data_IF_828210322644
#
_entry.id   IF_828210322644
#
_cell.length_a   1.000
_cell.length_b   1.000
_cell.length_c   1.000
_cell.angle_alpha   90.00
_cell.angle_beta   90.00
_cell.angle_gamma   90.00
#
_symmetry.space_group_name_H-M   'P 1'
#
loop_
_entity.id
_entity.type
_entity.pdbx_description
1 polymer ?
#
# COMPACT_ATOMS: atom_id res chain seq x y z
N UNK A 1 10.20 14.64 2.21
CA UNK A 1 10.04 14.51 3.63
C UNK A 1 10.56 12.96 3.83
N UNK A 2 11.28 12.85 4.89
CA UNK A 2 11.99 11.75 5.37
C UNK A 2 11.26 10.23 5.86
N UNK A 3 10.53 9.56 4.96
CA UNK A 3 9.79 8.51 5.70
C UNK A 3 10.85 7.02 6.10
N UNK A 4 10.72 6.54 7.28
CA UNK A 4 10.65 4.88 7.59
C UNK A 4 9.65 3.99 6.84
N UNK A 5 9.77 2.76 6.47
CA UNK A 5 9.23 2.12 5.92
C UNK A 5 9.91 0.88 6.23
N UNK A 6 9.57 0.27 7.31
CA UNK A 6 9.97 -0.75 8.19
C UNK A 6 11.77 -0.82 7.83
N UNK A 7 12.29 0.10 8.55
CA UNK A 7 13.58 0.08 8.11
C UNK A 7 14.49 0.30 6.62
N UNK A 8 13.33 0.92 5.59
CA UNK A 8 13.77 0.98 4.41
C UNK A 8 13.66 2.72 4.45
N UNK A 9 14.62 3.84 4.34
CA UNK A 9 14.53 4.70 4.50
C UNK A 9 14.72 5.81 3.29
N UNK A 10 13.42 6.44 2.86
CA UNK A 10 13.50 7.30 1.73
C UNK A 10 12.80 8.99 1.95
N UNK A 11 13.85 9.40 1.09
CA UNK A 11 13.64 10.81 1.34
C UNK A 11 12.51 11.21 -0.40
N UNK A 12 11.35 11.40 0.21
CA UNK A 12 10.03 11.87 -0.83
C UNK A 12 9.79 13.33 -0.98
N UNK A 13 9.04 13.77 -1.84
CA UNK A 13 7.99 14.83 -1.76
C UNK A 13 6.83 14.53 -1.12
N UNK A 14 6.45 13.58 -1.29
CA UNK A 14 5.09 13.08 -0.92
C UNK A 14 5.08 11.43 -0.88
N UNK A 15 3.97 11.10 -0.50
CA UNK A 15 3.20 9.94 -0.83
C UNK A 15 1.94 9.55 -0.94
N UNK A 16 1.14 8.59 -1.30
CA UNK A 16 0.21 8.02 -1.61
C UNK A 16 -0.67 7.30 -2.03
N UNK A 17 -1.58 6.88 -0.88
CA UNK A 17 -2.67 5.79 -0.95
C UNK A 17 -3.80 5.88 -1.91
N UNK A 18 -3.23 4.93 -3.17
CA UNK A 18 -4.90 4.26 -3.63
C UNK A 18 -5.72 3.77 -3.73
N UNK A 19 -6.37 3.73 -3.60
CA UNK A 19 -7.89 2.52 -3.75
C UNK A 19 -8.38 2.49 -5.25
N UNK A 20 -7.79 1.59 -6.08
CA UNK A 20 -8.55 1.26 -7.63
C UNK A 20 -10.21 0.57 -7.65
N UNK A 21 -10.38 1.41 -8.46
CA UNK A 21 -11.92 0.65 -8.96
C UNK A 21 -12.96 0.19 -8.11
N UNK A 22 -13.40 1.39 -7.12
CA UNK A 22 -13.59 0.97 -5.54
C UNK A 22 -15.11 -0.11 -5.91
N UNK A 23 -15.68 0.36 -6.52
CA UNK A 23 -16.82 -0.60 -6.46
C UNK A 23 -16.22 -2.10 -6.76
N UNK A 24 -15.57 -2.39 -7.04
CA UNK A 24 -15.02 -3.81 -7.10
C UNK A 24 -13.70 -4.62 -5.95
N UNK A 25 -13.35 -2.95 -5.22
CA UNK A 25 -12.30 -3.57 -4.27
C UNK A 25 -12.82 -4.50 -3.05
N UNK A 26 -12.08 -5.48 -2.67
CA UNK A 26 -12.15 -6.18 -1.94
C UNK A 26 -12.12 -5.39 -0.20
N UNK A 27 -13.31 -6.45 0.58
CA UNK A 27 -13.73 -5.36 1.89
C UNK A 27 -12.33 -5.21 2.69
N UNK A 28 -11.24 -6.08 3.05
CA UNK A 28 -10.09 -5.77 3.35
C UNK A 28 -9.30 -4.56 2.75
N UNK A 29 -9.16 -4.54 1.44
CA UNK A 29 -8.69 -3.20 0.38
C UNK A 29 -9.95 -1.80 1.08
N UNK A 30 -10.84 -2.23 1.05
CA UNK A 30 -11.51 -1.17 1.72
C UNK A 30 -11.58 -0.40 3.06
N UNK A 31 -10.70 -1.91 4.08
CA UNK A 31 -10.79 -1.40 5.18
C UNK A 31 -9.79 -0.33 5.37
N UNK A 32 -8.09 -1.19 4.55
CA UNK A 32 -7.17 -0.19 4.71
C UNK A 32 -7.39 0.72 4.39
N UNK A 33 -7.67 0.90 2.91
CA UNK A 33 -7.72 2.69 3.03
C UNK A 33 -8.72 3.67 3.81
N UNK A 34 -10.24 2.97 4.26
CA UNK A 34 -10.52 4.27 4.95
C UNK A 34 -10.03 3.78 6.47
N UNK A 35 -9.12 3.35 7.13
CA UNK A 35 -8.02 3.63 8.34
C UNK A 35 -7.00 4.64 8.03
N UNK A 36 -6.62 4.81 7.03
CA UNK A 36 -5.66 5.83 6.67
C UNK A 36 -6.87 7.49 6.35
N UNK A 37 -7.57 7.00 5.82
CA UNK A 37 -8.88 8.12 5.60
C UNK A 37 -9.44 8.54 6.67
N UNK A 38 -9.26 8.13 7.80
CA UNK A 38 -9.68 8.51 9.32
C UNK A 38 -8.70 9.01 10.23
N UNK A 39 -7.68 9.37 9.49
CA UNK A 39 -6.71 10.14 9.96
C UNK A 39 -7.12 11.41 10.21
N UNK A 40 -6.38 12.30 10.87
CA UNK A 40 -6.55 13.68 10.97
C UNK A 40 -5.50 14.66 9.92
N UNK A 41 -5.77 15.69 9.35
CA UNK A 41 -5.67 16.48 8.17
C UNK A 41 -5.02 15.41 7.16
N UNK A 42 -5.90 14.42 6.76
CA UNK A 42 -6.17 13.63 5.27
C UNK A 42 -7.37 14.13 4.58
N UNK A 43 -7.09 14.45 3.25
CA UNK A 43 -7.96 14.61 2.53
C UNK A 43 -8.29 13.21 1.61
N UNK A 44 -9.46 13.02 1.06
CA UNK A 44 -9.30 11.75 0.06
C UNK A 44 -9.72 12.55 -0.92
N UNK A 45 -8.97 12.70 -2.14
CA UNK A 45 -9.47 12.59 -3.46
C UNK A 45 -10.59 11.46 -4.26
N UNK A 46 -11.73 11.73 -4.10
CA UNK A 46 -12.75 10.60 -4.57
C UNK A 46 -13.25 10.62 -6.24
N UNK A 47 -12.29 10.05 -6.98
CA UNK A 47 -13.05 9.88 -8.06
C UNK A 47 -13.99 8.42 -8.41
N UNK A 48 -14.82 8.51 -9.78
CA UNK A 48 -15.42 7.32 -10.14
C UNK A 48 -14.56 5.90 -9.95
N UNK A 49 -13.66 6.21 -10.51
CA UNK A 49 -12.35 4.82 -11.01
C UNK A 49 -10.95 5.01 -9.93
N UNK A 50 -11.16 5.91 -8.96
CA UNK A 50 -10.24 5.69 -8.59
C UNK A 50 -10.24 6.84 -6.62
N UNK A 51 -9.43 6.61 -5.80
CA UNK A 51 -9.65 7.11 -4.83
C UNK A 51 -8.42 7.20 -4.43
N UNK A 52 -8.07 8.37 -3.86
CA UNK A 52 -6.49 8.68 -3.33
C UNK A 52 -6.25 9.52 -2.22
N UNK A 53 -5.34 9.33 -1.25
CA UNK A 53 -4.96 10.31 -0.44
C UNK A 53 -3.47 10.53 -0.12
N UNK A 54 -3.53 11.93 -0.39
CA UNK A 54 -2.08 12.51 -0.47
C UNK A 54 -1.53 12.69 1.08
N UNK A 55 -0.19 12.54 1.41
CA UNK A 55 0.85 12.42 2.52
C UNK A 55 1.76 13.26 2.55
N UNK A 56 1.85 14.30 3.12
CA UNK A 56 3.21 15.10 2.57
C UNK A 56 3.82 15.15 3.95
N UNK A 57 3.21 15.35 5.59
CA UNK A 57 3.76 15.66 6.56
C UNK A 57 4.33 14.16 7.38
N UNK A 58 5.65 14.44 7.77
CA UNK A 58 6.18 12.99 8.01
C UNK A 58 5.65 11.80 9.37
N UNK A 59 4.87 12.83 10.29
CA UNK A 59 3.83 12.64 11.17
C UNK A 59 2.83 12.08 10.61
N UNK A 60 2.17 12.44 9.64
CA UNK A 60 0.60 11.71 9.33
C UNK A 60 1.04 10.47 8.62
N UNK A 61 2.57 10.46 8.18
CA UNK A 61 2.85 9.38 7.08
C UNK A 61 3.36 8.18 8.36
N UNK A 62 3.73 7.94 9.82
CA UNK A 62 4.43 7.73 10.68
C UNK A 62 2.23 7.09 11.31
N UNK A 63 1.56 7.82 10.92
CA UNK A 63 -0.05 7.70 11.60
C UNK A 63 -1.09 6.60 10.46
N UNK A 64 -0.45 6.60 9.14
CA UNK A 64 -0.97 6.04 8.11
C UNK A 64 -0.06 4.78 8.29
N UNK A 65 1.05 4.47 8.11
CA UNK A 65 1.73 3.15 8.03
C UNK A 65 0.82 2.24 9.72
N UNK A 66 0.93 3.25 10.26
CA UNK A 66 0.35 2.16 11.97
C UNK A 66 -1.02 1.45 11.60
N UNK A 67 -1.90 2.84 11.09
CA UNK A 67 -3.31 2.59 10.85
C UNK A 67 -3.14 1.00 9.67
N UNK A 68 -2.55 1.05 8.65
CA UNK A 68 -2.76 -0.08 7.78
C UNK A 68 -1.98 -1.29 8.55
N UNK A 69 -0.89 -1.17 9.16
CA UNK A 69 -0.46 -2.27 9.71
C UNK A 69 -1.38 -3.07 11.29
N UNK A 70 -1.75 -2.08 11.67
CA UNK A 70 -3.30 -2.18 12.46
C UNK A 70 -4.40 -2.89 11.98
N UNK A 71 -4.89 -2.66 10.68
CA UNK A 71 -5.59 -3.48 9.86
C UNK A 71 -5.51 -4.47 9.45
N UNK A 72 -4.46 -5.10 8.80
CA UNK A 72 -3.76 -6.32 8.59
C UNK A 72 -3.66 -6.86 10.03
N UNK A 73 -3.32 -6.86 11.14
CA UNK A 73 -2.62 -7.15 12.16
C UNK A 73 -4.31 -7.88 12.59
N UNK A 74 -5.22 -7.01 12.98
CA UNK A 74 -6.61 -7.56 12.73
C UNK A 74 -7.35 -8.75 12.04
N UNK A 75 -7.25 -8.25 10.84
CA UNK A 75 -7.30 -9.27 9.74
C UNK A 75 -6.47 -10.87 10.07
N UNK A 76 -5.49 -10.94 10.44
CA UNK A 76 -4.41 -12.06 10.77
C UNK A 76 -5.13 -12.64 11.94
N UNK A 77 -5.59 -11.82 12.95
CA UNK A 77 -6.31 -12.33 14.51
C UNK A 77 -7.48 -12.84 13.97
N UNK A 78 -8.19 -12.78 12.81
CA UNK A 78 -9.53 -13.15 12.42
C UNK A 78 -9.09 -14.43 11.89
N UNK A 79 -7.97 -14.93 11.90
CA UNK A 79 -7.54 -16.49 11.55
C UNK A 79 -8.80 -17.91 12.62
N UNK A 80 -8.88 -18.70 11.96
CA UNK A 80 -9.70 -20.03 12.62
C UNK A 80 -8.76 -20.43 13.05
N UNK A 81 -8.27 -20.85 14.48
CA UNK A 81 -7.21 -20.95 15.41
C UNK A 81 -6.81 -22.72 15.07
N UNK A 82 -5.76 -22.49 14.60
CA UNK A 82 -5.32 -24.12 14.61
C UNK A 82 -5.88 -24.70 13.18
N UNK A 83 -6.53 -24.16 12.33
CA UNK A 83 -6.73 -24.62 11.00
C UNK A 83 -6.41 -23.78 9.91
N UNK A 84 -6.04 -22.61 10.05
CA UNK A 84 -5.86 -21.36 9.32
C UNK A 84 -4.66 -20.44 10.04
N UNK A 85 -3.54 -20.12 8.94
CA UNK A 85 -2.88 -19.16 9.28
C UNK A 85 -2.58 -18.30 8.31
N UNK A 86 -2.17 -16.44 8.73
CA UNK A 86 -2.74 -15.94 7.72
C UNK A 86 -1.33 -14.69 7.97
N UNK A 87 -0.93 -14.26 6.85
CA UNK A 87 0.62 -13.81 6.64
C UNK A 87 0.29 -12.77 5.89
N UNK A 88 0.98 -11.50 5.70
CA UNK A 88 1.49 -10.35 4.43
C UNK A 88 2.63 -10.13 4.31
N UNK A 89 2.76 -9.52 3.66
CA UNK A 89 3.75 -8.50 2.91
C UNK A 89 3.57 -7.21 2.49
N UNK A 90 4.59 -6.64 2.03
CA UNK A 90 4.53 -5.55 1.41
C UNK A 90 5.69 -5.65 0.23
N UNK A 91 5.27 -5.90 -0.91
CA UNK A 91 5.97 -6.12 -2.58
C UNK A 91 6.18 -4.66 -2.97
N UNK A 92 7.48 -4.09 -3.02
CA UNK A 92 8.39 -2.74 -3.72
C UNK A 92 8.33 -3.53 -4.83
N UNK A 93 8.31 -2.42 -5.79
CA UNK A 93 8.48 -2.25 -7.16
C UNK A 93 8.85 -0.88 -7.62
N UNK A 94 10.01 -0.58 -8.90
CA UNK A 94 10.63 0.41 -8.90
C UNK A 94 10.97 -0.33 -10.55
N UNK A 95 10.69 0.94 -11.19
CA UNK A 95 11.61 0.50 -12.85
C UNK A 95 11.49 1.77 -13.24
N UNK A 96 13.11 1.82 -13.35
CA UNK A 96 14.18 3.09 -13.47
C UNK A 96 14.80 2.99 -14.95
N UNK A 97 15.09 3.86 -16.05
CA UNK A 97 16.41 3.46 -16.90
C UNK A 97 17.28 4.04 -16.09
N UNK A 98 18.50 4.81 -16.81
CA UNK A 98 19.74 5.37 -16.06
C UNK A 98 19.51 6.90 -15.79
N UNK A 99 18.67 7.04 -16.98
CA UNK A 99 18.00 8.85 -16.68
C UNK A 99 16.93 9.10 -15.52
N UNK A 100 16.43 8.24 -14.55
CA UNK A 100 15.41 8.08 -13.66
C UNK A 100 14.13 8.22 -13.84
N UNK A 101 13.77 7.57 -15.15
CA UNK A 101 12.44 7.66 -15.40
C UNK A 101 11.93 5.74 -15.99
N UNK A 102 10.94 5.60 -15.36
CA UNK A 102 10.18 4.29 -15.55
C UNK A 102 10.08 4.16 -17.26
N UNK A 103 9.94 2.64 -17.89
CA UNK A 103 9.38 2.60 -19.27
C UNK A 103 8.69 3.49 -20.13
N UNK A 104 7.58 4.12 -19.15
CA UNK A 104 6.65 5.08 -19.88
C UNK A 104 7.20 6.63 -19.98
N UNK A 105 8.26 6.65 -19.50
CA UNK A 105 9.04 8.24 -19.62
C UNK A 105 8.46 9.14 -18.71
N UNK A 106 7.81 8.46 -17.52
CA UNK A 106 7.28 9.72 -16.36
C UNK A 106 8.74 9.40 -15.29
N UNK A 107 8.68 10.09 -14.66
CA UNK A 107 9.85 10.00 -13.51
C UNK A 107 9.92 8.67 -12.41
N UNK A 108 10.73 8.98 -11.82
CA UNK A 108 10.94 7.56 -10.98
C UNK A 108 10.14 7.40 -9.76
N UNK A 109 8.99 6.46 -9.56
CA UNK A 109 8.58 6.35 -8.92
C UNK A 109 8.63 4.93 -8.29
N UNK A 110 8.35 4.50 -6.73
CA UNK A 110 8.51 3.53 -6.32
C UNK A 110 7.00 3.18 -5.52
N UNK A 111 6.78 1.77 -6.55
CA UNK A 111 5.03 1.47 -5.48
C UNK A 111 5.44 0.45 -4.70
N UNK A 112 4.57 0.46 -3.75
CA UNK A 112 4.29 -0.97 -3.07
C UNK A 112 3.02 -1.29 -3.03
N UNK A 113 2.89 -2.78 -3.04
CA UNK A 113 1.44 -3.97 -2.91
C UNK A 113 1.76 -4.72 -1.82
N UNK A 114 0.14 -5.15 -1.18
CA UNK A 114 -0.26 -6.17 -0.52
C UNK A 114 0.02 -7.29 -0.98
N UNK A 115 0.88 -8.46 -0.89
CA UNK A 115 0.49 -9.90 -0.86
C UNK A 115 0.40 -9.99 0.46
N UNK A 116 -1.09 -11.16 0.54
CA UNK A 116 -1.44 -11.83 1.47
C UNK A 116 -0.96 -13.17 1.39
N UNK A 117 -0.54 -13.96 2.28
CA UNK A 117 -0.43 -15.61 2.37
C UNK A 117 -1.28 -15.96 3.75
N UNK A 118 -2.68 -17.35 2.78
CA UNK A 118 -3.28 -17.73 3.82
C UNK A 118 -2.30 -19.37 3.36
N UNK A 119 -2.65 -20.18 4.55
CA UNK A 119 -2.17 -21.33 4.95
C UNK A 119 -3.26 -22.20 5.47
N UNK A 120 -3.98 -23.12 5.23
CA UNK A 120 -5.72 -24.33 5.49
C UNK A 120 -4.73 -25.43 5.51
N UNK A 121 -4.90 -25.73 6.20
CA UNK A 121 -5.02 -27.12 6.67
C UNK A 121 -5.10 -28.08 8.24
N UNK A 122 -5.58 -29.06 8.08
CA UNK A 122 -5.79 -29.82 9.19
C UNK A 122 -4.65 -31.07 9.59
N UNK A 123 -4.51 -31.75 10.55
CA UNK A 123 -3.83 -32.61 10.62
C UNK A 123 -3.95 -33.53 9.60
N UNK A 124 -3.09 -33.90 8.76
CA UNK A 124 -3.35 -34.97 7.53
C UNK A 124 -3.87 -34.33 6.40
N UNK A 125 -4.50 -33.24 6.02
CA UNK A 125 -3.83 -32.63 5.38
C UNK A 125 -2.59 -31.42 4.74
N UNK A 126 -2.12 -31.98 3.42
CA UNK A 126 -1.40 -31.28 3.49
C UNK A 126 -1.57 -29.24 2.96
N UNK A 127 -0.34 -28.91 3.73
CA UNK A 127 -0.52 -27.26 3.63
C UNK A 127 -0.66 -27.13 2.10
N UNK A 128 -1.95 -26.08 2.27
CA UNK A 128 -2.37 -25.25 1.30
C UNK A 128 -1.65 -24.10 1.16
N UNK A 129 -0.85 -23.05 0.17
CA UNK A 129 -0.77 -22.19 0.43
C UNK A 129 -0.89 -21.23 -0.91
N UNK A 130 -2.06 -20.51 -0.32
CA UNK A 130 -2.90 -19.66 -1.53
C UNK A 130 -1.98 -18.19 -0.59
N UNK A 131 -1.31 -18.08 -2.24
CA UNK A 131 -0.93 -16.16 -2.39
C UNK A 131 -2.29 -15.01 -2.77
N UNK A 132 -2.38 -14.39 -2.53
CA UNK A 132 -3.41 -13.51 -2.94
C UNK A 132 -3.09 -12.16 -2.71
N UNK A 133 -3.31 -11.56 -3.98
CA UNK A 133 -2.40 -9.92 -4.28
C UNK A 133 -3.89 -9.04 -3.85
N UNK A 134 -3.55 -8.08 -2.96
CA UNK A 134 -4.24 -6.28 -2.72
C UNK A 134 -4.16 -6.26 -4.23
N UNK A 135 -4.85 -6.18 -5.46
CA UNK A 135 -5.18 -5.28 -6.55
C UNK A 135 -5.61 -4.30 -6.53
N UNK A 136 -6.50 -3.43 -5.56
CA UNK A 136 -6.89 -2.37 -6.00
C UNK A 136 -6.17 -1.46 -4.72
N UNK A 137 -5.13 -2.00 -3.61
CA UNK A 137 -5.21 -0.96 -2.61
C UNK A 137 -3.45 -1.00 -3.09
N UNK A 138 -2.46 0.11 -3.59
CA UNK A 138 -1.83 0.39 -3.92
C UNK A 138 -0.94 1.54 -2.56
N UNK A 139 0.63 1.43 -2.26
CA UNK A 139 1.19 3.36 -2.28
C UNK A 139 1.99 3.15 -2.81
N UNK A 140 2.04 4.71 -3.02
CA UNK A 140 3.29 5.20 -4.71
C UNK A 140 4.07 6.33 -3.38
N UNK A 141 5.58 5.99 -3.67
CA UNK A 141 6.16 7.27 -3.19
C UNK A 141 7.14 7.53 -4.22
N UNK A 142 6.58 8.77 -4.48
CA UNK A 142 7.26 9.86 -5.13
C UNK A 142 8.50 9.70 -5.22
N UNK A 143 9.76 9.51 -6.11
CA UNK A 143 10.53 10.99 -6.29
C UNK A 143 10.35 12.67 -6.61
N UNK A 144 11.43 13.45 -6.46
CA UNK A 144 11.44 14.73 -6.12
C UNK A 144 11.22 15.36 -7.54
N UNK A 145 11.77 14.72 -8.69
CA UNK A 145 10.88 15.13 -9.95
C UNK A 145 10.24 14.93 -10.46
N UNK A 146 9.09 13.79 -10.04
CA UNK A 146 8.02 13.60 -9.85
C UNK A 146 6.58 14.45 -9.98
N UNK A 147 6.50 15.25 -8.72
CA UNK A 147 5.63 16.34 -7.95
C UNK A 147 4.66 16.76 -9.06
N UNK A 148 3.15 15.79 -8.69
CA UNK A 148 2.31 16.54 -9.65
C UNK A 148 2.50 18.07 -9.42
N UNK A 149 2.25 18.68 -10.85
CA UNK A 149 2.62 20.22 -11.50
C UNK A 149 3.94 20.49 -11.61
N UNK A 150 5.13 19.98 -11.34
CA UNK A 150 6.21 20.42 -11.83
C UNK A 150 6.63 19.55 -13.29
N UNK A 151 6.55 20.16 -14.54
CA UNK A 151 7.03 20.20 -15.83
C UNK A 151 8.51 19.80 -15.05
N UNK A 152 9.80 18.85 -15.97
CA UNK A 152 10.73 18.90 -16.25
C UNK A 152 11.13 20.33 -16.98
N UNK A 153 12.28 21.23 -16.62
CA UNK A 153 12.21 22.46 -17.33
C UNK A 153 13.61 21.85 -18.64
#
# INVERSE_FOLDING_TARGET
MHIDFYNLAFETPLVTFHLWSPWRAAELEHRLFQAVRSLPRVEADAGPDEWRIQIRDPKVWRGALQAVARVLKGWQEEADPGEERRSWRWLLEGDTDADGYDHTGEPLTLWAFLRLTLERGGPGDGDKLEEIDLQGFSLRIWGEATKPGTHPS
#
